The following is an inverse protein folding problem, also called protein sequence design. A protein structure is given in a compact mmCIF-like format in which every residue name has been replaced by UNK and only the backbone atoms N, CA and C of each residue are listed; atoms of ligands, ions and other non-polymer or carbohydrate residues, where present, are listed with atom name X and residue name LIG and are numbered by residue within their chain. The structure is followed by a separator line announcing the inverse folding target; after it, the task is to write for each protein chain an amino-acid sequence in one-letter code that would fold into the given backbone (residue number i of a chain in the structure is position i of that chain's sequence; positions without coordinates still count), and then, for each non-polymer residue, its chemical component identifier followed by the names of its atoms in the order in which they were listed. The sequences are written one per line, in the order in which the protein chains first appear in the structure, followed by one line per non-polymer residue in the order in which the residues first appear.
data_IF_552926788581
#
_entry.id   IF_552926788581
#
_cell.length_a   1.000
_cell.length_b   1.000
_cell.length_c   1.000
_cell.angle_alpha   90.00
_cell.angle_beta   90.00
_cell.angle_gamma   90.00
#
_symmetry.space_group_name_H-M   'P 1'
#
loop_
_entity.id
_entity.type
_entity.pdbx_description
1 polymer ?
#
# COMPACT_ATOMS: atom_id res chain seq x y z
N UNK A 1 -7.67 18.00 23.34
CA UNK A 1 -6.41 18.48 23.04
C UNK A 1 -5.99 18.31 22.00
N UNK A 2 -5.77 18.58 20.81
CA UNK A 2 -5.02 18.20 19.43
C UNK A 2 -3.36 18.32 19.71
N UNK A 3 -2.99 17.04 20.20
CA UNK A 3 -1.57 17.87 21.24
C UNK A 3 -0.87 17.07 19.70
N UNK A 4 0.51 18.01 19.88
CA UNK A 4 1.05 17.68 18.10
C UNK A 4 2.69 17.32 19.00
N UNK A 5 3.52 16.52 18.85
CA UNK A 5 5.31 15.94 18.60
C UNK A 5 5.14 15.87 17.25
N UNK A 6 6.81 16.44 17.18
CA UNK A 6 7.61 17.20 16.00
C UNK A 6 8.95 16.27 16.20
N UNK A 7 8.68 15.41 15.06
CA UNK A 7 10.52 14.37 15.39
C UNK A 7 11.13 14.66 13.94
N UNK A 8 12.47 14.84 14.25
CA UNK A 8 13.73 15.17 13.46
C UNK A 8 14.18 13.68 13.05
N UNK A 9 14.33 13.24 12.00
CA UNK A 9 15.43 11.85 11.51
C UNK A 9 16.24 12.74 11.14
N UNK A 10 17.75 13.66 11.33
CA UNK A 10 18.47 13.89 11.11
C UNK A 10 20.01 12.97 10.83
N UNK A 11 20.11 12.31 9.60
CA UNK A 11 20.68 11.61 9.03
C UNK A 11 22.34 12.28 8.78
N UNK A 12 21.64 13.43 8.24
CA UNK A 12 23.11 14.60 7.97
C UNK A 12 24.02 15.14 9.23
N UNK A 13 23.23 15.27 10.13
CA UNK A 13 23.56 16.02 11.53
C UNK A 13 24.41 14.29 12.01
N UNK A 14 23.61 13.29 11.95
CA UNK A 14 24.27 12.47 12.79
C UNK A 14 25.56 11.50 11.64
N UNK A 15 25.67 11.90 10.89
CA UNK A 15 26.28 11.75 10.07
C UNK A 15 26.33 10.06 9.53
N UNK A 16 25.06 9.62 9.92
CA UNK A 16 25.15 8.00 9.42
C UNK A 16 23.87 8.13 8.41
N UNK A 17 24.38 7.06 8.01
CA UNK A 17 23.65 6.58 6.38
C UNK A 17 21.97 6.86 6.57
N UNK A 18 21.29 6.51 7.74
CA UNK A 18 20.22 6.23 8.22
C UNK A 18 19.84 6.50 9.84
N UNK A 19 18.73 6.69 10.21
CA UNK A 19 18.32 7.19 11.45
C UNK A 19 17.09 6.07 11.64
N UNK A 20 17.19 5.15 13.19
CA UNK A 20 16.36 3.97 13.23
C UNK A 20 15.94 4.19 14.79
N UNK A 21 14.96 4.35 14.81
CA UNK A 21 14.43 4.38 16.24
C UNK A 21 13.87 2.98 15.96
N UNK A 22 14.11 2.65 17.51
CA UNK A 22 13.55 1.21 17.97
C UNK A 22 13.91 0.04 17.51
N UNK A 23 13.29 -0.97 17.07
CA UNK A 23 13.95 -2.38 16.53
C UNK A 23 12.75 -3.50 16.47
N UNK A 24 12.84 -4.46 15.97
CA UNK A 24 11.92 -5.37 16.69
C UNK A 24 11.75 -5.87 18.40
N UNK A 25 10.50 -5.79 18.41
CA UNK A 25 10.15 -5.54 20.05
C UNK A 25 10.97 -4.36 21.14
N UNK A 26 10.97 -3.47 20.08
CA UNK A 26 11.22 -1.97 21.22
C UNK A 26 10.73 -0.84 19.90
N UNK A 27 9.72 0.18 20.74
CA UNK A 27 9.49 1.05 20.25
C UNK A 27 9.66 2.32 20.68
N UNK A 28 9.63 3.48 20.06
CA UNK A 28 8.89 4.56 20.34
C UNK A 28 7.70 4.74 20.83
N UNK A 29 7.15 5.04 21.62
CA UNK A 29 5.70 5.07 22.32
C UNK A 29 5.37 6.40 22.38
N UNK A 30 4.08 6.67 22.14
CA UNK A 30 3.28 7.83 21.84
C UNK A 30 1.88 7.63 22.53
N UNK A 31 1.05 7.67 23.58
CA UNK A 31 0.26 7.68 23.97
C UNK A 31 -0.91 8.69 23.98
N UNK A 32 -0.76 9.96 24.12
CA UNK A 32 -1.51 10.77 24.13
C UNK A 32 -1.08 12.03 23.28
N UNK A 33 -0.80 11.39 21.82
CA UNK A 33 -0.92 12.84 20.92
C UNK A 33 -1.71 12.52 19.48
N UNK A 34 -2.33 13.78 19.13
CA UNK A 34 -2.99 13.20 17.88
C UNK A 34 -2.42 13.68 16.45
N UNK A 35 -1.16 14.53 16.52
CA UNK A 35 -0.71 14.18 15.40
C UNK A 35 0.63 14.32 15.60
N UNK A 36 1.41 13.74 14.71
CA UNK A 36 3.11 13.25 14.79
C UNK A 36 3.13 13.75 13.68
N UNK A 37 4.09 14.70 13.54
CA UNK A 37 4.85 15.02 12.35
C UNK A 37 6.84 14.50 12.57
N UNK A 38 6.83 13.47 11.05
CA UNK A 38 7.94 13.00 11.03
C UNK A 38 8.85 14.09 10.01
N UNK A 39 10.02 14.76 10.42
CA UNK A 39 10.83 15.35 9.19
C UNK A 39 11.83 14.52 9.17
N UNK A 40 12.28 13.67 8.00
CA UNK A 40 13.14 13.04 7.89
C UNK A 40 13.97 13.67 6.43
N UNK A 41 15.30 13.92 6.92
CA UNK A 41 16.81 14.36 6.31
C UNK A 41 17.96 13.26 5.99
N UNK A 42 18.06 13.39 4.99
CA UNK A 42 19.08 12.48 4.48
C UNK A 42 20.13 12.75 4.52
N UNK A 43 21.23 12.08 4.65
CA UNK A 43 22.80 12.37 4.38
C UNK A 43 23.06 12.78 3.01
N UNK A 44 24.31 13.57 3.18
CA UNK A 44 24.62 14.27 2.38
C UNK A 44 25.27 13.63 1.26
N UNK A 45 25.00 13.63 -0.21
CA UNK A 45 25.06 12.91 -1.36
C UNK A 45 26.78 12.71 -1.51
N UNK A 46 27.50 13.72 -1.43
CA UNK A 46 28.80 14.04 -1.20
C UNK A 46 29.64 12.74 -0.79
N UNK A 47 28.87 12.10 0.22
CA UNK A 47 29.58 10.91 0.97
C UNK A 47 29.03 9.70 0.54
N UNK A 48 28.88 9.36 -0.38
CA UNK A 48 27.79 8.52 -0.06
C UNK A 48 26.05 8.65 -0.45
N UNK A 49 25.44 8.44 -1.39
CA UNK A 49 23.74 8.48 -1.20
C UNK A 49 23.44 7.28 -0.83
N UNK A 50 22.83 7.15 0.39
CA UNK A 50 22.70 5.45 0.70
C UNK A 50 21.33 5.28 0.66
N UNK A 51 20.58 4.46 -0.07
CA UNK A 51 19.30 3.95 -0.20
C UNK A 51 18.40 3.96 0.53
N UNK A 52 18.99 3.12 1.99
CA UNK A 52 18.37 3.25 3.63
C UNK A 52 17.40 3.84 3.84
N UNK A 53 16.39 3.40 3.99
CA UNK A 53 15.11 4.42 4.71
C UNK A 53 15.58 4.66 5.87
N UNK A 54 15.56 5.64 6.54
CA UNK A 54 14.99 5.94 8.14
C UNK A 54 13.80 5.22 8.55
N UNK A 55 13.83 4.73 10.08
CA UNK A 55 13.06 3.55 10.10
C UNK A 55 12.87 3.66 11.93
N UNK A 56 11.18 3.87 11.80
CA UNK A 56 10.78 4.36 13.01
C UNK A 56 9.82 2.70 13.59
N UNK A 57 10.45 2.11 14.39
CA UNK A 57 9.13 1.49 15.70
C UNK A 57 8.45 2.19 16.55
N UNK A 58 7.09 2.77 16.09
CA UNK A 58 6.33 3.42 16.54
C UNK A 58 4.69 2.59 17.22
N UNK A 59 4.38 3.24 18.61
CA UNK A 59 3.48 2.81 19.12
C UNK A 59 2.36 3.99 18.99
N UNK A 60 1.45 4.44 18.33
CA UNK A 60 0.72 6.17 18.53
C UNK A 60 -0.74 5.68 18.37
N UNK A 61 -1.17 4.61 19.47
CA UNK A 61 -2.66 4.25 19.30
C UNK A 61 -3.40 5.45 19.38
N UNK A 62 -3.49 6.68 19.87
CA UNK A 62 -4.69 7.33 20.03
C UNK A 62 -4.22 8.91 18.53
N UNK A 63 -2.95 8.72 18.15
CA UNK A 63 -2.46 9.69 16.74
C UNK A 63 -3.63 9.24 15.69
N UNK A 64 -4.21 10.47 14.99
CA UNK A 64 -5.09 10.14 14.14
C UNK A 64 -4.62 10.62 13.21
N UNK A 65 -3.48 11.02 12.91
CA UNK A 65 -2.49 11.95 11.68
C UNK A 65 -1.61 11.60 12.27
N UNK A 66 -0.22 11.11 11.05
CA UNK A 66 0.97 11.03 11.17
C UNK A 66 1.31 11.77 9.41
N UNK A 67 2.32 12.41 9.63
CA UNK A 67 2.48 13.45 8.50
C UNK A 67 3.86 13.51 8.35
N UNK A 68 4.35 13.07 7.51
CA UNK A 68 5.66 12.43 7.07
C UNK A 68 6.15 13.89 5.50
N UNK A 69 7.32 14.19 5.68
CA UNK A 69 7.97 15.58 5.15
C UNK A 69 10.03 15.21 5.37
N UNK A 70 10.38 15.47 4.35
CA UNK A 70 12.03 15.87 3.98
C UNK A 70 12.13 15.01 2.84
N UNK A 71 13.55 14.41 2.75
CA UNK A 71 14.60 14.42 1.91
C UNK A 71 14.60 12.72 1.93
N UNK A 72 14.81 12.24 2.88
CA UNK A 72 14.73 10.88 3.37
C UNK A 72 13.68 9.65 3.46
N UNK A 73 13.68 8.93 2.84
CA UNK A 73 12.88 7.73 2.73
C UNK A 73 12.63 7.16 4.31
N UNK A 74 11.19 7.21 4.53
CA UNK A 74 10.88 6.81 6.28
C UNK A 74 10.08 5.02 6.06
N UNK A 75 10.12 4.36 6.49
CA UNK A 75 9.90 3.06 6.77
C UNK A 75 9.21 2.97 7.75
N UNK A 76 7.93 3.06 8.42
CA UNK A 76 7.01 3.20 9.30
C UNK A 76 7.07 1.63 10.05
N UNK A 77 6.88 1.38 11.07
CA UNK A 77 6.95 0.08 11.56
C UNK A 77 6.17 -0.26 13.04
N UNK A 78 5.66 -1.29 13.49
CA UNK A 78 4.91 -1.44 14.42
C UNK A 78 5.59 -2.58 15.27
N UNK A 79 5.03 -2.69 16.67
CA UNK A 79 5.79 -3.71 17.20
C UNK A 79 5.53 -4.76 16.68
N UNK A 80 5.67 -6.28 16.60
CA UNK A 80 5.21 -7.22 16.03
C UNK A 80 4.35 -8.01 17.37
N UNK A 81 4.27 -7.64 18.30
CA UNK A 81 3.40 -7.81 19.48
C UNK A 81 1.97 -7.21 19.44
N UNK A 82 2.05 -6.16 18.74
CA UNK A 82 1.29 -5.22 18.89
C UNK A 82 0.50 -4.29 17.62
N UNK A 83 0.73 -4.88 16.67
CA UNK A 83 0.54 -4.65 15.16
C UNK A 83 -1.14 -4.17 15.14
N UNK A 84 -1.60 -4.68 15.62
CA UNK A 84 -3.43 -4.63 15.69
C UNK A 84 -4.09 -3.22 16.16
N UNK A 85 -3.03 -2.98 17.36
CA UNK A 85 -3.22 -2.05 18.12
C UNK A 85 -2.34 -0.31 18.19
N UNK A 86 -1.06 -0.46 17.90
CA UNK A 86 -0.03 0.36 17.47
C UNK A 86 -0.56 1.57 16.57
N UNK A 87 -1.35 1.81 15.67
CA UNK A 87 -2.03 2.43 15.04
C UNK A 87 -3.28 2.93 14.35
N UNK A 88 -4.06 2.15 15.65
CA UNK A 88 -5.46 1.82 15.33
C UNK A 88 -6.40 2.71 14.91
N UNK A 89 -6.04 3.90 15.67
CA UNK A 89 -7.06 5.53 15.15
C UNK A 89 -6.24 6.02 14.23
N UNK A 90 -5.36 5.87 13.93
CA UNK A 90 -4.61 6.45 12.82
C UNK A 90 -5.49 6.34 11.81
N UNK A 91 -5.85 8.04 11.26
CA UNK A 91 -6.81 7.81 9.90
C UNK A 91 -6.26 8.63 8.88
N UNK A 92 -4.74 9.18 9.32
CA UNK A 92 -4.05 9.85 8.19
C UNK A 92 -2.70 9.51 8.15
N UNK A 93 -2.34 8.85 6.95
CA UNK A 93 -0.73 8.83 6.67
C UNK A 93 -0.65 9.93 5.58
N UNK A 94 0.36 10.72 6.07
CA UNK A 94 0.36 11.86 4.98
C UNK A 94 1.63 12.44 4.44
N UNK A 95 2.21 11.56 3.56
CA UNK A 95 3.59 11.87 3.12
C UNK A 95 3.75 13.08 1.87
N UNK A 96 2.63 13.87 1.70
CA UNK A 96 2.89 14.81 0.66
C UNK A 96 3.77 15.96 0.59
N UNK A 97 4.10 15.97 1.63
CA UNK A 97 6.02 16.74 1.71
C UNK A 97 6.92 16.10 2.06
N UNK A 98 6.52 14.86 1.27
CA UNK A 98 8.36 14.02 1.06
C UNK A 98 8.40 13.95 0.10
N UNK A 99 10.26 14.13 -0.09
CA UNK A 99 10.65 13.72 -1.54
C UNK A 99 11.55 12.84 -1.79
N UNK A 100 11.28 12.08 -1.12
CA UNK A 100 11.90 10.58 -1.09
C UNK A 100 10.91 9.47 -1.24
N UNK A 101 9.99 9.89 -0.37
CA UNK A 101 8.81 8.39 -0.56
C UNK A 101 8.72 8.22 0.86
N UNK A 102 7.97 6.73 0.88
CA UNK A 102 7.46 6.59 2.19
C UNK A 102 7.62 4.67 1.92
N UNK A 103 7.74 3.94 3.36
CA UNK A 103 7.44 2.47 3.11
C UNK A 103 6.43 2.32 4.27
N UNK A 104 5.14 1.82 3.96
CA UNK A 104 4.54 1.87 4.92
C UNK A 104 3.69 -0.12 4.46
N UNK A 105 3.73 -0.78 5.81
CA UNK A 105 2.60 -2.18 5.18
C UNK A 105 1.73 -2.16 6.03
N UNK A 106 0.45 -1.68 5.46
CA UNK A 106 -1.02 -1.92 6.01
C UNK A 106 -1.60 -3.12 5.98
N UNK A 107 -0.99 -4.51 5.67
CA UNK A 107 -1.36 -5.62 5.24
C UNK A 107 -0.99 -6.07 7.11
N UNK A 108 0.68 -5.70 7.55
CA UNK A 108 0.86 -6.14 8.59
C UNK A 108 0.40 -5.24 9.62
N UNK A 109 0.23 -3.59 9.59
CA UNK A 109 0.04 -2.75 10.75
C UNK A 109 -1.30 -2.40 10.02
N UNK A 110 -2.22 -2.47 11.53
CA UNK A 110 -3.94 -2.12 11.73
C UNK A 110 -3.90 -0.68 12.00
N UNK A 111 -4.40 -0.01 10.58
CA UNK A 111 -4.94 1.49 10.39
C UNK A 111 -6.17 1.48 10.61
N UNK A 112 -6.95 2.48 11.26
CA UNK A 112 -8.53 2.68 10.87
C UNK A 112 -9.14 2.89 9.90
N UNK A 113 -10.27 1.60 10.46
CA UNK A 113 -10.93 1.39 8.78
C UNK A 113 -10.92 2.67 7.82
N UNK A 114 -11.07 2.61 6.41
CA UNK A 114 -11.72 3.79 5.69
C UNK A 114 -10.25 5.42 6.04
N UNK A 115 -9.37 4.73 6.16
CA UNK A 115 -7.96 5.56 6.33
C UNK A 115 -7.55 6.08 5.28
N UNK A 116 -7.06 7.19 5.26
CA UNK A 116 -6.31 7.42 3.93
C UNK A 116 -4.36 7.70 3.40
N UNK A 117 -3.57 7.15 2.82
CA UNK A 117 -2.80 7.04 2.60
C UNK A 117 -1.99 7.56 1.74
N UNK A 118 -1.43 8.54 1.69
CA UNK A 118 -0.84 9.85 0.47
C UNK A 118 0.56 9.57 0.78
N UNK A 119 1.20 8.96 -0.08
CA UNK A 119 2.78 9.10 -0.72
C UNK A 119 3.19 10.95 -1.29
N UNK A 120 4.18 11.12 -1.52
CA UNK A 120 5.06 12.24 -1.37
C UNK A 120 5.56 12.40 -3.36
N UNK A 121 6.80 12.90 -3.51
CA UNK A 121 7.21 13.00 -4.87
C UNK A 121 8.28 12.21 -5.09
N UNK A 122 8.63 11.26 -4.07
CA UNK A 122 9.45 10.06 -4.31
C UNK A 122 8.86 8.85 -4.71
N UNK A 123 9.80 7.69 -4.58
CA UNK A 123 9.11 6.66 -4.62
C UNK A 123 8.61 5.93 -3.77
N UNK A 124 7.15 5.41 -3.69
CA UNK A 124 6.52 5.04 -2.57
C UNK A 124 6.37 3.69 -2.76
N UNK A 125 6.94 3.05 -1.48
CA UNK A 125 5.81 1.68 -0.96
C UNK A 125 5.39 1.10 -0.35
N UNK A 126 4.16 0.81 -0.85
CA UNK A 126 2.97 0.46 0.29
C UNK A 126 2.13 -0.87 -0.19
N UNK A 127 2.34 -1.68 0.86
CA UNK A 127 1.74 -3.10 0.92
C UNK A 127 0.06 -2.96 1.35
N UNK A 128 -0.74 -3.74 1.21
CA UNK A 128 -2.31 -3.47 0.70
C UNK A 128 -2.44 -5.20 1.38
N UNK A 129 -3.86 -4.91 2.21
CA UNK A 129 -4.78 -6.15 2.43
C UNK A 129 -6.21 -6.23 2.08
N UNK A 130 -7.03 -5.34 1.86
CA UNK A 130 -8.23 -4.93 1.64
C UNK A 130 -9.19 -4.50 3.34
N UNK A 131 -8.34 -3.30 3.39
CA UNK A 131 -9.17 -2.71 4.69
C UNK A 131 -10.09 -0.99 4.38
N UNK A 132 -10.39 -1.03 2.99
CA UNK A 132 -10.97 -0.02 2.42
C UNK A 132 -10.08 1.03 2.54
N UNK A 133 -8.61 1.04 2.35
CA UNK A 133 -8.11 2.17 2.59
C UNK A 133 -8.24 3.24 1.26
N UNK A 134 -8.17 4.47 1.28
CA UNK A 134 -7.82 4.91 0.23
C UNK A 134 -6.64 5.87 0.09
N UNK A 135 -5.77 5.11 -1.26
CA UNK A 135 -4.40 5.42 -1.00
C UNK A 135 -4.23 6.17 -2.62
N UNK A 136 -3.37 7.64 -2.15
CA UNK A 136 -2.88 8.21 -3.09
C UNK A 136 -1.17 8.04 -3.13
N UNK A 137 -0.97 7.92 -4.55
CA UNK A 137 1.06 7.46 -4.82
C UNK A 137 1.31 8.94 -4.71
N UNK A 138 1.06 9.57 -5.26
CA UNK A 138 1.91 10.85 -5.42
C UNK A 138 2.40 11.20 -6.63
N UNK A 139 3.38 11.99 -6.83
CA UNK A 139 4.30 12.28 -8.01
C UNK A 139 5.30 11.10 -7.89
N UNK A 140 6.08 10.24 -8.68
CA UNK A 140 7.33 9.25 -8.36
C UNK A 140 7.02 7.82 -9.41
N UNK A 141 7.70 6.88 -9.27
CA UNK A 141 6.90 5.61 -9.67
C UNK A 141 6.78 5.12 -8.27
N UNK A 142 5.56 4.44 -8.08
CA UNK A 142 5.24 4.20 -6.63
C UNK A 142 5.06 2.71 -7.04
N UNK A 143 5.17 2.15 -5.97
CA UNK A 143 4.81 1.00 -5.69
C UNK A 143 3.55 -0.15 -4.87
N UNK A 144 2.58 -0.28 -5.29
CA UNK A 144 1.52 -0.81 -4.68
C UNK A 144 1.35 -2.52 -4.61
N UNK A 145 2.11 -2.65 -3.70
CA UNK A 145 1.94 -4.41 -3.35
C UNK A 145 0.40 -4.88 -2.66
N UNK A 146 -0.31 -5.48 -3.06
CA UNK A 146 -1.44 -6.19 -2.64
C UNK A 146 -1.23 -7.97 -2.20
N UNK A 147 -1.77 -7.97 -1.11
CA UNK A 147 -1.61 -9.96 -0.25
C UNK A 147 -2.86 -10.27 -0.92
N UNK A 148 -3.49 -11.16 -0.71
CA UNK A 148 -4.55 -12.18 -0.47
C UNK A 148 -5.38 -11.23 0.59
N UNK A 149 -6.99 -11.81 0.64
CA UNK A 149 -7.48 -11.96 1.84
C UNK A 149 -8.44 -10.57 1.90
N UNK A 150 -8.78 -9.88 0.86
CA UNK A 150 -9.95 -9.08 0.91
C UNK A 150 -11.82 -9.48 0.46
N UNK A 151 -12.65 -8.52 0.63
CA UNK A 151 -13.89 -9.22 0.36
C UNK A 151 -14.69 -8.54 -1.03
N UNK A 152 -15.42 -8.63 -1.29
CA UNK A 152 -16.16 -8.26 -2.48
C UNK A 152 -17.09 -7.10 -1.95
N UNK A 153 -16.96 -6.39 -0.91
CA UNK A 153 -17.51 -5.09 0.04
C UNK A 153 -16.55 -4.43 0.58
N UNK A 154 -15.22 -4.69 0.76
CA UNK A 154 -14.42 -4.28 1.86
C UNK A 154 -12.70 -4.60 0.76
N UNK A 155 -12.33 -3.21 0.04
CA UNK A 155 -10.87 -3.87 -0.44
C UNK A 155 -10.62 -2.28 -0.55
N UNK A 156 -9.16 -2.14 -0.93
CA UNK A 156 -8.41 -0.83 -1.21
C UNK A 156 -8.90 -0.02 -2.39
N UNK A 157 -8.43 0.87 -2.59
CA UNK A 157 -8.73 1.86 -3.64
C UNK A 157 -7.53 2.65 -3.57
N UNK A 158 -6.41 2.45 -4.88
CA UNK A 158 -5.73 3.55 -5.21
C UNK A 158 -6.18 4.90 -6.48
N UNK A 159 -5.83 5.79 -5.74
CA UNK A 159 -6.80 6.91 -6.26
C UNK A 159 -6.19 7.40 -7.78
N UNK A 160 -5.10 7.26 -7.99
CA UNK A 160 -4.27 8.25 -8.96
C UNK A 160 -3.39 7.39 -9.39
N UNK A 161 -3.42 6.21 -9.61
CA UNK A 161 -2.65 4.93 -10.48
C UNK A 161 -2.64 5.60 -11.84
N UNK A 162 -1.11 5.56 -12.42
CA UNK A 162 -0.24 6.28 -13.41
C UNK A 162 0.27 5.11 -14.32
N UNK A 163 0.81 5.96 -15.83
CA UNK A 163 1.97 5.61 -15.92
C UNK A 163 3.38 5.66 -15.07
N UNK A 164 4.31 4.70 -14.84
CA UNK A 164 5.56 5.11 -14.25
C UNK A 164 5.13 3.92 -12.60
N UNK A 165 4.04 3.92 -12.49
CA UNK A 165 3.57 3.08 -10.76
C UNK A 165 3.25 1.99 -11.25
N UNK A 166 3.66 0.70 -10.01
CA UNK A 166 3.34 -0.67 -10.23
C UNK A 166 2.48 -1.10 -9.42
N UNK A 167 1.96 -2.10 -9.97
CA UNK A 167 1.32 -3.14 -8.58
C UNK A 167 1.57 -4.20 -9.01
N UNK A 168 2.17 -4.78 -7.58
CA UNK A 168 2.52 -6.09 -7.96
C UNK A 168 1.62 -6.86 -6.81
N UNK A 169 0.86 -8.47 -7.55
CA UNK A 169 -0.04 -8.94 -6.68
C UNK A 169 1.64 -9.86 -5.71
N UNK A 170 1.42 -10.07 -4.71
CA UNK A 170 2.10 -10.80 -3.86
C UNK A 170 2.19 -12.07 -4.19
N UNK A 171 3.65 -12.57 -4.67
CA UNK A 171 3.96 -13.93 -5.01
C UNK A 171 4.40 -14.91 -4.46
N UNK A 172 4.39 -14.70 -3.09
CA UNK A 172 4.20 -15.63 -1.64
C UNK A 172 2.64 -16.35 -1.72
N UNK A 173 1.83 -15.76 -2.20
CA UNK A 173 0.63 -16.65 -2.47
C UNK A 173 -0.12 -16.67 -3.85
N UNK A 174 0.33 -15.80 -4.44
CA UNK A 174 -0.33 -16.13 -5.94
C UNK A 174 0.97 -15.89 -7.06
N UNK A 175 1.63 -17.12 -6.79
CA UNK A 175 2.68 -18.11 -7.57
C UNK A 175 2.42 -17.88 -9.55
N UNK A 176 3.62 -17.63 -10.06
CA UNK A 176 3.52 -18.04 -11.32
C UNK A 176 2.77 -16.57 -12.30
N UNK A 177 2.55 -15.65 -12.26
CA UNK A 177 1.52 -14.90 -13.00
C UNK A 177 2.59 -14.34 -13.65
N UNK A 178 2.07 -14.35 -14.98
CA UNK A 178 2.98 -13.67 -16.00
C UNK A 178 1.77 -12.94 -17.07
N UNK A 179 0.89 -13.13 -16.77
CA UNK A 179 -0.06 -12.32 -17.54
C UNK A 179 -1.34 -11.32 -16.91
N UNK A 180 -1.98 -10.41 -17.18
CA UNK A 180 -3.35 -10.28 -16.72
C UNK A 180 -4.44 -9.90 -17.67
N UNK A 181 -5.42 -10.96 -17.39
CA UNK A 181 -6.58 -10.58 -18.66
C UNK A 181 -7.36 -9.52 -18.51
N UNK A 182 -8.00 -8.88 -19.69
CA UNK A 182 -9.26 -7.87 -19.47
C UNK A 182 -10.52 -8.91 -19.46
N UNK A 183 -11.67 -8.36 -18.54
CA UNK A 183 -12.84 -9.11 -18.50
C UNK A 183 -13.97 -8.36 -19.05
N UNK A 184 -14.58 -8.21 -20.17
CA UNK A 184 -15.15 -7.82 -20.65
C UNK A 184 -16.99 -7.78 -20.38
N UNK A 185 -17.66 -6.35 -20.10
CA UNK A 185 -18.39 -6.82 -19.59
C UNK A 185 -19.66 -6.87 -20.70
N UNK A 186 -20.63 -8.53 -20.19
CA UNK A 186 -21.99 -8.07 -20.74
C UNK A 186 -22.60 -7.33 -20.68
N UNK A 187 -23.86 -7.76 -21.91
CA UNK A 187 -25.29 -6.77 -21.49
C UNK A 187 -26.21 -8.00 -20.14
N UNK A 188 -26.01 -6.67 -19.43
CA UNK A 188 -26.41 -7.10 -17.92
C UNK A 188 -25.55 -7.21 -16.90
N UNK A 189 -23.83 -6.95 -17.32
CA UNK A 189 -23.14 -7.49 -16.28
C UNK A 189 -23.18 -6.32 -14.93
N UNK A 190 -23.43 -7.17 -13.79
CA UNK A 190 -23.54 -6.55 -12.25
C UNK A 190 -22.23 -7.02 -11.48
N UNK A 191 -21.47 -5.99 -10.98
CA UNK A 191 -20.33 -6.28 -10.14
C UNK A 191 -19.77 -7.58 -9.64
N UNK A 192 -20.95 -8.32 -8.70
CA UNK A 192 -20.93 -9.23 -8.14
C UNK A 192 -20.17 -10.76 -9.69
N UNK A 193 -21.37 -10.05 -10.33
CA UNK A 193 -21.10 -11.24 -12.06
C UNK A 193 -19.85 -11.29 -12.21
N UNK A 194 -19.02 -9.82 -12.24
CA UNK A 194 -18.07 -9.22 -12.70
C UNK A 194 -16.66 -10.16 -12.02
N UNK A 195 -16.90 -10.01 -10.68
CA UNK A 195 -16.22 -10.34 -9.78
C UNK A 195 -15.82 -11.95 -10.05
N UNK A 196 -17.09 -12.97 -9.94
CA UNK A 196 -17.13 -14.12 -10.48
C UNK A 196 -16.58 -14.58 -11.88
N UNK A 197 -16.41 -13.86 -12.70
CA UNK A 197 -15.76 -13.76 -13.60
C UNK A 197 -14.83 -13.92 -13.77
N UNK A 198 -14.03 -13.00 -13.28
CA UNK A 198 -12.83 -12.31 -12.61
C UNK A 198 -11.83 -13.44 -12.37
N UNK A 199 -13.12 -14.30 -11.32
CA UNK A 199 -12.06 -15.82 -10.01
C UNK A 199 -12.48 -16.79 -11.14
N UNK A 200 -13.02 -16.49 -12.66
CA UNK A 200 -13.17 -17.99 -13.26
C UNK A 200 -12.17 -18.09 -14.10
N UNK A 201 -11.09 -19.05 -13.75
CA UNK A 201 -10.49 -19.70 -14.89
C UNK A 201 -10.43 -21.31 -14.98
N UNK A 202 -9.74 -21.93 -16.07
CA UNK A 202 -9.67 -23.30 -16.49
C UNK A 202 -8.66 -24.13 -15.95
N UNK A 203 -7.42 -23.43 -15.67
CA UNK A 203 -6.49 -23.67 -14.72
C UNK A 203 -6.21 -24.02 -13.47
N UNK A 204 -4.73 -24.54 -12.78
CA UNK A 204 -4.95 -24.79 -11.48
C UNK A 204 -4.17 -24.03 -10.84
N UNK A 205 -3.47 -22.74 -11.83
CA UNK A 205 -2.68 -21.79 -10.92
C UNK A 205 -3.54 -20.50 -10.48
N UNK A 206 -2.60 -19.78 -10.31
CA UNK A 206 -3.52 -18.18 -9.46
C UNK A 206 -3.76 -17.27 -10.70
N UNK A 207 -4.39 -16.93 -10.87
CA UNK A 207 -4.43 -15.99 -12.09
C UNK A 207 -4.96 -14.53 -11.51
N UNK A 208 -4.94 -13.78 -12.23
CA UNK A 208 -5.23 -11.99 -11.89
C UNK A 208 -5.94 -11.53 -13.42
N UNK A 209 -7.51 -11.08 -12.94
CA UNK A 209 -7.58 -10.51 -14.09
C UNK A 209 -8.50 -8.80 -14.22
N UNK A 210 -8.66 -7.89 -14.77
CA UNK A 210 -9.48 -6.87 -14.97
C UNK A 210 -10.69 -6.73 -15.12
N UNK A 211 -11.38 -5.53 -14.96
CA UNK A 211 -12.72 -5.16 -15.20
C UNK A 211 -13.03 -3.80 -14.92
N UNK A 212 -13.80 -3.24 -15.92
CA UNK A 212 -14.07 -1.81 -15.47
C UNK A 212 -15.82 -2.11 -15.11
N UNK A 213 -16.07 -0.96 -14.12
CA UNK A 213 -17.49 -1.11 -13.66
C UNK A 213 -17.84 0.24 -13.16
N UNK A 214 -18.67 0.89 -13.47
CA UNK A 214 -18.97 2.44 -13.30
C UNK A 214 -17.93 3.02 -13.28
N UNK A 215 -17.39 3.41 -14.16
CA UNK A 215 -16.16 4.34 -14.31
C UNK A 215 -14.82 3.85 -14.19
N UNK A 216 -15.00 2.89 -13.00
CA UNK A 216 -13.46 2.66 -12.45
C UNK A 216 -12.99 1.26 -12.98
N UNK A 217 -11.73 1.04 -12.61
CA UNK A 217 -10.84 -0.54 -12.89
C UNK A 217 -11.04 -1.33 -11.58
N UNK A 218 -11.17 -2.36 -11.42
CA UNK A 218 -11.05 -3.49 -10.70
C UNK A 218 -10.33 -4.73 -11.02
N UNK A 219 -9.51 -4.79 -10.56
CA UNK A 219 -8.60 -5.51 -10.10
C UNK A 219 -8.97 -6.98 -9.53
N UNK A 220 -9.06 -8.14 -10.15
CA UNK A 220 -9.38 -9.62 -8.76
C UNK A 220 -8.12 -10.39 -9.14
N UNK A 221 -7.28 -10.78 -8.04
CA UNK A 221 -6.40 -11.65 -8.24
C UNK A 221 -6.88 -13.10 -7.62
N UNK A 222 -7.20 -14.31 -8.40
CA UNK A 222 -7.78 -15.33 -7.34
C UNK A 222 -6.88 -16.54 -7.18
N UNK A 223 -6.13 -16.57 -6.07
CA UNK A 223 -4.84 -17.38 -5.61
C UNK A 223 -5.05 -19.17 -6.21
N UNK A 224 -6.29 -19.79 -6.07
CA UNK A 224 -6.58 -20.80 -6.26
C UNK A 224 -6.83 -21.09 -8.21
N UNK A 225 -6.41 -21.33 -8.78
CA UNK A 225 -6.50 -21.85 -10.15
C UNK A 225 -8.08 -23.18 -9.97
N UNK A 226 -9.47 -22.40 -9.33
CA UNK A 226 -10.56 -23.37 -8.97
C UNK A 226 -11.54 -23.23 -10.26
N UNK A 227 -11.15 -24.55 -10.48
CA UNK A 227 -12.46 -24.83 -11.60
C UNK A 227 -14.25 -24.40 -11.25
N UNK A 228 -14.42 -24.02 -9.85
CA UNK A 228 -15.60 -23.27 -9.41
C UNK A 228 -15.37 -21.80 -9.23
N UNK A 229 -16.62 -21.34 -10.26
CA UNK A 229 -16.34 -19.97 -10.21
C UNK A 229 -16.49 -19.05 -9.22
N UNK A 230 -15.59 -18.83 -7.96
CA UNK A 230 -16.57 -18.49 -7.19
C UNK A 230 -14.83 -17.96 -6.06
N UNK A 231 -15.44 -16.49 -5.65
CA UNK A 231 -14.58 -15.63 -4.97
C UNK A 231 -14.38 -16.46 -3.49
N UNK A 232 -13.10 -16.29 -2.80
CA UNK A 232 -12.93 -17.13 -1.98
C UNK A 232 -12.24 -15.63 -0.85
N UNK A 233 -13.02 -15.45 0.21
CA UNK A 233 -12.24 -13.95 0.74
C UNK A 233 -11.21 -14.66 0.92
N UNK A 234 -11.12 -15.57 1.93
CA UNK A 234 -9.68 -15.59 2.54
C UNK A 234 -8.35 -16.05 1.64
N UNK A 235 -8.56 -16.13 0.43
CA UNK A 235 -7.44 -16.63 -0.25
C UNK A 235 -7.47 -15.52 -1.61
N UNK A 236 -8.45 -14.94 -2.28
CA UNK A 236 -8.52 -13.93 -3.18
C UNK A 236 -8.08 -12.56 -2.45
N UNK A 237 -8.13 -11.56 -3.64
CA UNK A 237 -8.10 -10.51 -3.56
C UNK A 237 -8.79 -8.92 -4.74
N UNK A 238 -9.08 -8.02 -4.52
CA UNK A 238 -9.64 -7.01 -5.17
C UNK A 238 -9.03 -5.89 -4.61
N UNK A 239 -8.63 -5.09 -5.91
CA UNK A 239 -8.04 -3.86 -5.58
C UNK A 239 -8.65 -2.91 -6.45
N UNK A 240 -9.26 -1.58 -6.02
CA UNK A 240 -9.95 -0.81 -6.93
C UNK A 240 -8.58 0.06 -7.98
N UNK A 241 -8.73 0.47 -8.75
CA UNK A 241 -8.04 1.84 -9.35
C UNK A 241 -9.37 2.77 -9.68
N UNK A 242 -8.92 3.98 -9.24
CA UNK A 242 -10.28 5.17 -9.93
C UNK A 242 -9.70 5.41 -10.80
N UNK A 243 -10.92 5.22 -11.80
CA UNK A 243 -10.54 5.80 -13.02
C UNK A 243 -10.81 4.68 -14.00
N UNK A 244 -10.79 4.44 -15.34
CA UNK A 244 -10.68 3.79 -16.59
C UNK A 244 -9.04 3.66 -16.74
N UNK A 245 -8.43 2.27 -16.47
CA UNK A 245 -7.52 1.93 -16.85
C UNK A 245 -7.22 1.34 -17.68
N UNK A 246 -6.31 0.65 -18.49
CA UNK A 246 -6.15 -0.22 -19.71
C UNK A 246 -4.44 -0.83 -19.28
N UNK A 247 -4.56 -2.20 -18.74
CA UNK A 247 -3.77 -2.90 -17.76
C UNK A 247 -2.88 -3.96 -18.52
N UNK A 248 -1.42 -4.11 -18.40
CA UNK A 248 -0.60 -4.78 -19.05
C UNK A 248 0.54 -5.64 -17.65
N UNK A 249 0.43 -6.32 -18.21
CA UNK A 249 1.86 -7.24 -17.36
C UNK A 249 3.05 -7.04 -18.03
N UNK A 250 4.16 -6.03 -17.11
CA UNK A 250 5.43 -6.15 -17.30
C UNK A 250 6.29 -5.93 -16.38
N UNK A 251 7.04 -6.92 -16.88
CA UNK A 251 8.85 -7.52 -15.51
C UNK A 251 8.00 -7.77 -14.34
N UNK A 252 6.69 -8.71 -14.32
CA UNK A 252 6.36 -8.94 -12.57
C UNK A 252 5.72 -7.99 -12.24
N UNK A 253 4.94 -7.05 -12.88
CA UNK A 253 4.57 -6.19 -12.36
C UNK A 253 3.09 -5.72 -13.16
N UNK A 254 1.75 -5.22 -12.85
CA UNK A 254 0.60 -4.72 -13.86
C UNK A 254 1.27 -3.51 -13.82
N UNK A 255 0.58 -2.62 -14.92
CA UNK A 255 1.33 -1.31 -14.92
C UNK A 255 0.21 -0.38 -15.89
N UNK A 256 -0.13 0.57 -16.33
CA UNK A 256 -0.86 1.19 -17.14
C UNK A 256 -0.05 0.84 -18.44
N UNK A 257 -0.67 0.63 -19.94
CA UNK A 257 -0.56 0.06 -21.01
C UNK A 257 -0.17 1.62 -21.91
N UNK A 258 1.13 1.74 -22.20
CA UNK A 258 1.70 3.22 -22.58
C UNK A 258 0.50 3.53 -23.90
#
# INVERSE_FOLDING_TARGET
TNDVLNLVLDAKTANQNSINIGATGKALIINDVETININSIAKDTTTGADTTANTIYLQAKNATKIAISGDDLVELKALSASQDKDYVKVMQIDASASTAGIKFDANAITIANGATIKGGSGADSITLKGNSLLITGGEGADTFTVKKGSTKTNYDTITDFKIGDKLVIDSTDFTGLTTIAKIEAGANANFESLINQASTDSGTSAHVSYFHFNGDTYIVADKDGSTTTTFKEADDTIIKLSGIHELTFDSGNIVEQA
#
